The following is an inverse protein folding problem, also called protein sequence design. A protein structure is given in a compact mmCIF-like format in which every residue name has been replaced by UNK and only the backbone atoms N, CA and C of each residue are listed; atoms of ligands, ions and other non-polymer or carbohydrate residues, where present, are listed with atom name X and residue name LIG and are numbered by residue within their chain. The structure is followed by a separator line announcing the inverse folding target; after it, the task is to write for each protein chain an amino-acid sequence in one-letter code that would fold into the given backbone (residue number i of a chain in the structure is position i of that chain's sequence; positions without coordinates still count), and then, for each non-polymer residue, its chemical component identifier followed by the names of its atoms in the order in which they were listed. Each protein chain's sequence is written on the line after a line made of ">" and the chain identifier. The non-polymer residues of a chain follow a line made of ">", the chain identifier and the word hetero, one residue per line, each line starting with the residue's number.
data_IF_009512627413
#
_entry.id   IF_009512627413
#
_cell.length_a   1.000
_cell.length_b   1.000
_cell.length_c   1.000
_cell.angle_alpha   90.00
_cell.angle_beta   90.00
_cell.angle_gamma   90.00
#
_symmetry.space_group_name_H-M   'P 1'
#
loop_
_entity.id
_entity.type
_entity.pdbx_description
1 polymer ?
#
# COMPACT_ATOMS: atom_id res chain seq x y z
N UNK A 1 -6.95 2.94 -26.02
CA UNK A 1 -6.15 4.14 -25.62
C UNK A 1 -5.95 3.82 -23.95
N UNK A 2 -6.80 3.81 -22.93
CA UNK A 2 -6.79 3.66 -21.31
C UNK A 2 -5.47 2.55 -21.25
N UNK A 3 -5.79 1.50 -21.80
CA UNK A 3 -4.90 0.52 -21.65
C UNK A 3 -3.42 0.87 -21.79
N UNK A 4 -3.16 1.62 -22.87
CA UNK A 4 -1.83 2.05 -22.62
C UNK A 4 -0.79 3.16 -22.04
N UNK A 5 -2.11 3.93 -22.08
CA UNK A 5 -1.42 5.22 -20.97
C UNK A 5 -0.90 4.56 -19.63
N UNK A 6 -2.08 3.44 -18.56
CA UNK A 6 -1.84 2.51 -17.94
C UNK A 6 -0.44 1.75 -17.36
N UNK A 7 -0.11 1.35 -19.08
CA UNK A 7 0.80 0.58 -18.96
C UNK A 7 2.23 1.05 -18.90
N UNK A 8 1.95 2.58 -19.85
CA UNK A 8 3.23 3.44 -19.53
C UNK A 8 3.46 3.76 -17.83
N UNK A 9 2.44 4.28 -17.25
CA UNK A 9 2.52 4.54 -16.18
C UNK A 9 3.04 3.87 -14.97
N UNK A 10 2.79 2.30 -15.04
CA UNK A 10 3.22 1.53 -14.50
C UNK A 10 4.41 1.30 -14.71
N UNK A 11 5.36 1.20 -16.11
CA UNK A 11 6.78 1.27 -15.97
C UNK A 11 7.28 2.34 -15.49
N UNK A 12 6.64 3.39 -15.51
CA UNK A 12 7.41 4.36 -15.20
C UNK A 12 7.25 4.36 -13.14
N UNK A 13 6.39 4.36 -13.19
CA UNK A 13 6.04 3.35 -11.49
C UNK A 13 7.20 2.43 -11.34
N UNK A 14 7.72 1.17 -11.71
CA UNK A 14 8.42 0.49 -11.51
C UNK A 14 10.14 1.23 -11.77
N UNK A 15 10.06 1.85 -12.67
CA UNK A 15 11.59 2.24 -13.07
C UNK A 15 11.67 3.42 -11.69
N UNK A 16 11.37 3.99 -11.31
CA UNK A 16 11.62 5.30 -10.50
C UNK A 16 11.59 3.95 -9.19
N UNK A 17 10.85 3.12 -8.62
CA UNK A 17 10.51 2.45 -7.46
C UNK A 17 11.95 1.73 -7.64
N UNK A 18 12.12 1.33 -8.52
CA UNK A 18 13.75 -0.07 -8.61
C UNK A 18 15.20 0.97 -8.23
N UNK A 19 15.29 2.12 -8.88
CA UNK A 19 15.90 3.09 -8.57
C UNK A 19 16.09 3.27 -6.86
N UNK A 20 14.97 3.91 -7.04
CA UNK A 20 15.20 4.22 -5.22
C UNK A 20 15.32 3.51 -4.04
N UNK A 21 14.74 1.73 -4.48
CA UNK A 21 15.11 0.44 -3.04
C UNK A 21 16.62 0.33 -4.04
N UNK A 22 17.40 0.51 -5.19
CA UNK A 22 18.89 0.38 -4.77
C UNK A 22 19.66 1.36 -4.40
N UNK A 23 19.02 2.72 -4.78
CA UNK A 23 19.68 3.60 -3.18
C UNK A 23 19.59 3.64 -1.76
N UNK A 24 18.42 2.97 -1.27
CA UNK A 24 18.20 2.71 -0.11
C UNK A 24 17.97 1.13 0.74
N UNK A 25 18.56 0.80 0.19
CA UNK A 25 19.35 -0.85 0.15
C UNK A 25 19.66 -0.47 1.94
N UNK A 26 20.87 -0.15 2.11
CA UNK A 26 21.99 0.34 3.47
C UNK A 26 20.34 0.70 4.48
N UNK A 27 19.61 1.73 4.30
CA UNK A 27 18.86 2.45 5.45
C UNK A 27 17.48 1.10 5.61
N UNK A 28 17.72 0.44 4.71
CA UNK A 28 16.38 -0.75 5.02
C UNK A 28 14.75 -0.35 4.47
N UNK A 29 14.80 0.23 3.71
CA UNK A 29 13.79 0.47 3.17
C UNK A 29 13.26 -0.53 1.78
N UNK A 30 11.81 -0.47 2.03
CA UNK A 30 11.45 -1.46 1.33
C UNK A 30 9.97 -0.49 0.81
N UNK A 31 9.20 -1.56 -0.55
CA UNK A 31 8.20 -1.25 -1.26
C UNK A 31 7.27 -1.63 -0.34
N UNK A 32 6.20 -0.94 0.08
CA UNK A 32 4.82 -1.09 0.99
C UNK A 32 4.15 -1.25 0.34
N UNK A 33 2.65 -0.69 1.24
CA UNK A 33 1.37 -0.44 0.47
C UNK A 33 0.87 -1.01 -0.43
N UNK A 34 -0.37 -0.65 -1.09
CA UNK A 34 -0.51 -1.04 -2.20
C UNK A 34 0.13 -1.98 -3.57
N UNK A 35 2.00 -1.07 -3.60
CA UNK A 35 2.47 -1.83 -4.34
C UNK A 35 2.75 -3.03 -4.28
N UNK A 36 3.31 -3.25 -2.74
CA UNK A 36 3.72 -4.64 -1.54
C UNK A 36 2.66 -5.60 -2.46
N UNK A 37 1.30 -5.70 -2.51
CA UNK A 37 0.71 -6.33 -2.21
C UNK A 37 0.27 -6.97 -3.60
N UNK A 38 0.17 -6.19 -4.84
CA UNK A 38 0.56 -6.05 -5.93
C UNK A 38 1.52 -7.27 -6.68
N UNK A 39 3.31 -6.59 -6.16
CA UNK A 39 4.13 -7.66 -6.04
C UNK A 39 3.76 -9.05 -5.52
N UNK A 40 2.93 -9.24 -4.51
CA UNK A 40 2.75 -10.20 -4.21
C UNK A 40 1.63 -11.09 -5.07
N UNK A 41 0.73 -10.66 -5.77
CA UNK A 41 -0.47 -11.15 -6.56
C UNK A 41 -1.70 -11.18 -5.63
N UNK A 42 -1.70 -10.26 -4.95
CA UNK A 42 -2.95 -9.84 -4.08
C UNK A 42 -3.88 -9.58 -4.61
N UNK A 43 -3.50 -7.99 -5.49
CA UNK A 43 -4.44 -6.93 -6.14
C UNK A 43 -3.88 -6.64 -7.68
N UNK A 44 -4.92 -6.78 -8.20
CA UNK A 44 -4.33 -6.58 -9.77
C UNK A 44 -4.64 -4.89 -10.10
N UNK A 45 -5.63 -4.01 -9.07
CA UNK A 45 -5.78 -2.45 -9.86
C UNK A 45 -4.23 -1.74 -9.78
N UNK A 46 -4.73 -0.99 -10.53
CA UNK A 46 -3.44 0.12 -10.47
C UNK A 46 -3.36 0.92 -9.19
N UNK A 47 -2.06 1.28 -8.87
CA UNK A 47 -1.76 1.89 -7.32
C UNK A 47 -1.36 3.40 -8.22
N UNK A 48 -1.53 4.40 -6.97
CA UNK A 48 -1.23 6.07 -8.02
C UNK A 48 -0.12 6.49 -7.22
N UNK A 49 0.77 5.82 -6.43
CA UNK A 49 1.71 6.27 -5.22
C UNK A 49 2.88 5.28 -5.19
N UNK A 50 3.99 5.23 -4.65
CA UNK A 50 5.09 4.36 -3.94
C UNK A 50 4.91 5.07 -2.45
N UNK A 51 5.01 3.79 -2.31
CA UNK A 51 5.38 3.75 -0.50
C UNK A 51 6.78 2.87 -0.23
N UNK A 52 7.69 3.76 0.05
CA UNK A 52 8.84 3.16 0.60
C UNK A 52 9.19 3.16 1.96
N UNK A 53 8.93 2.46 3.01
CA UNK A 53 9.32 2.48 4.03
C UNK A 53 10.48 1.87 4.62
N UNK A 54 10.76 2.32 5.71
CA UNK A 54 12.09 1.92 6.72
C UNK A 54 11.33 1.73 7.85
N UNK A 55 12.10 0.47 8.91
CA UNK A 55 11.91 0.37 10.39
C UNK A 55 12.03 1.51 11.17
N UNK A 56 11.73 0.86 12.65
CA UNK A 56 11.92 2.04 13.84
C UNK A 56 13.51 2.43 13.95
N UNK A 57 14.46 1.03 13.78
CA UNK A 57 15.51 0.53 14.17
C UNK A 57 16.31 1.93 13.22
N UNK A 58 16.37 2.25 11.94
CA UNK A 58 16.41 3.31 11.04
C UNK A 58 16.32 4.29 11.09
N UNK A 59 15.66 4.94 11.95
CA UNK A 59 15.20 6.29 12.09
C UNK A 59 16.02 7.32 11.74
N UNK A 60 16.99 6.95 12.40
CA UNK A 60 18.09 8.22 12.64
C UNK A 60 18.92 8.24 11.09
N UNK A 61 18.77 7.49 10.04
CA UNK A 61 19.28 6.93 8.78
C UNK A 61 18.33 7.82 7.62
N UNK A 62 16.60 7.90 8.33
CA UNK A 62 15.65 8.49 7.17
C UNK A 62 15.81 9.45 6.86
N UNK A 63 16.24 10.70 7.24
CA UNK A 63 16.63 12.35 6.93
C UNK A 63 17.71 11.78 5.88
N UNK A 64 18.84 11.82 5.85
CA UNK A 64 19.83 11.46 5.01
C UNK A 64 19.80 10.43 4.22
N UNK A 65 19.02 9.56 3.91
CA UNK A 65 18.86 8.78 2.99
C UNK A 65 18.01 9.27 1.89
N UNK A 66 16.62 9.89 2.85
CA UNK A 66 15.37 10.19 1.56
C UNK A 66 15.91 11.55 0.65
N UNK A 67 17.27 12.65 1.30
CA UNK A 67 17.80 13.18 0.78
C UNK A 67 18.82 12.59 -0.14
N UNK A 68 19.60 11.66 0.31
CA UNK A 68 20.54 10.63 -0.80
C UNK A 68 19.58 10.62 -2.34
N UNK A 69 18.50 9.94 -1.66
CA UNK A 69 17.57 9.66 -3.42
C UNK A 69 16.97 10.78 -4.10
N UNK A 70 16.38 12.03 -3.52
CA UNK A 70 15.88 13.05 -3.52
C UNK A 70 17.17 13.90 -4.88
N UNK A 71 18.75 13.39 -4.55
CA UNK A 71 19.24 14.07 -5.17
C UNK A 71 19.92 13.34 -6.45
N UNK A 72 19.90 11.97 -6.03
CA UNK A 72 19.96 10.88 -7.24
C UNK A 72 19.50 10.74 -7.98
N UNK A 73 17.30 11.14 -7.62
CA UNK A 73 16.77 11.12 -9.03
C UNK A 73 16.80 12.86 -9.61
N UNK A 74 17.57 13.62 -9.32
CA UNK A 74 17.78 14.90 -9.89
C UNK A 74 18.75 14.78 -10.16
N UNK A 75 19.67 13.95 -10.84
CA UNK A 75 20.89 13.66 -11.24
C UNK A 75 20.62 12.84 -12.03
N UNK A 76 19.20 11.45 -12.17
CA UNK A 76 19.04 11.08 -13.30
C UNK A 76 18.01 11.72 -13.92
N UNK A 77 17.53 13.28 -14.24
CA UNK A 77 17.26 14.02 -14.56
C UNK A 77 15.51 14.07 -14.63
N UNK A 78 15.36 13.36 -13.10
CA UNK A 78 14.14 13.66 -12.67
C UNK A 78 13.79 14.94 -12.16
N UNK A 79 12.71 15.64 -12.83
CA UNK A 79 12.01 16.24 -12.00
C UNK A 79 11.59 16.37 -10.01
N UNK A 80 11.88 17.15 -9.35
CA UNK A 80 11.40 16.19 -7.58
C UNK A 80 11.19 17.47 -6.98
N UNK A 81 9.80 17.53 -6.85
CA UNK A 81 8.67 18.36 -5.89
C UNK A 81 9.47 17.81 -4.34
N UNK A 82 9.36 18.60 -3.25
CA UNK A 82 9.29 18.31 -1.93
C UNK A 82 7.75 18.67 -1.70
N UNK A 83 6.78 17.57 -1.14
CA UNK A 83 5.48 18.39 -0.67
C UNK A 83 5.26 18.16 0.10
N UNK A 84 5.74 17.08 1.37
CA UNK A 84 6.02 17.30 2.84
C UNK A 84 7.59 16.37 3.37
N UNK A 85 7.82 17.60 4.33
CA UNK A 85 9.13 16.62 4.92
C UNK A 85 9.22 16.70 6.04
N UNK A 86 8.98 15.83 7.13
CA UNK A 86 8.90 15.19 8.45
C UNK A 86 9.94 14.36 8.73
N UNK A 87 10.30 14.54 10.22
CA UNK A 87 11.11 13.41 10.81
C UNK A 87 10.69 12.16 10.31
N UNK A 88 9.97 11.80 10.54
CA UNK A 88 9.60 10.41 10.23
C UNK A 88 8.91 10.20 8.78
N UNK A 89 8.61 11.15 8.05
CA UNK A 89 8.00 11.19 6.64
C UNK A 89 8.13 12.21 6.08
N UNK A 90 8.31 11.42 4.52
CA UNK A 90 8.59 12.50 3.56
C UNK A 90 7.77 12.49 2.02
N UNK A 91 7.24 13.02 1.61
CA UNK A 91 6.32 13.04 0.19
C UNK A 91 6.92 13.64 -1.32
N UNK A 92 7.05 13.07 -2.19
CA UNK A 92 7.80 13.65 -3.23
C UNK A 92 6.81 13.03 -4.49
N UNK A 93 6.77 14.79 -5.19
CA UNK A 93 6.33 14.61 -6.64
C UNK A 93 7.55 14.01 -7.42
N UNK A 94 7.16 12.90 -8.03
CA UNK A 94 8.58 13.15 -9.20
C UNK A 94 8.19 13.03 -10.54
N UNK A 95 8.56 13.40 -11.33
CA UNK A 95 8.01 13.59 -13.01
C UNK A 95 9.15 13.64 -13.95
N UNK A 96 8.95 12.97 -14.85
CA UNK A 96 9.73 13.20 -16.20
C UNK A 96 8.83 13.08 -17.79
N UNK A 97 9.17 13.46 -18.70
CA UNK A 97 8.47 13.53 -19.99
C UNK A 97 7.18 13.38 -19.84
N UNK A 98 6.79 13.97 -19.57
CA UNK A 98 5.02 14.05 -19.28
C UNK A 98 4.06 13.37 -18.02
N UNK A 99 5.27 12.47 -17.26
CA UNK A 99 4.58 11.41 -16.71
C UNK A 99 4.61 11.83 -15.16
N UNK A 100 4.28 11.77 -13.63
CA UNK A 100 4.04 11.89 -12.40
C UNK A 100 3.61 10.60 -11.73
N UNK A 101 4.68 10.84 -10.73
CA UNK A 101 4.50 10.16 -9.80
C UNK A 101 4.22 10.52 -7.79
N UNK A 102 3.66 10.17 -7.28
CA UNK A 102 4.06 10.55 -5.94
C UNK A 102 4.59 9.48 -5.14
N UNK A 103 5.81 9.50 -4.21
CA UNK A 103 6.68 8.65 -3.73
C UNK A 103 6.78 9.52 -2.05
N UNK A 104 5.87 8.30 -1.48
CA UNK A 104 6.18 8.49 -0.09
C UNK A 104 7.22 7.84 0.83
N UNK A 105 7.89 8.74 1.30
CA UNK A 105 9.03 7.23 2.37
C UNK A 105 8.46 7.84 4.05
N UNK A 106 8.30 6.51 4.56
CA UNK A 106 8.04 6.70 5.61
C UNK A 106 9.11 5.35 6.60
N UNK A 107 8.46 5.55 8.04
CA UNK A 107 8.91 4.77 8.67
C UNK A 107 7.69 4.00 9.68
N UNK A 108 8.14 2.69 9.61
CA UNK A 108 6.68 2.06 9.79
C UNK A 108 7.33 0.06 10.71
N UNK A 109 6.32 0.10 11.22
CA UNK A 109 6.91 -1.34 11.59
C UNK A 109 6.11 -2.37 10.75
N UNK A 110 7.24 -3.40 10.80
CA UNK A 110 7.53 -4.76 10.19
C UNK A 110 7.25 -6.11 10.95
N UNK A 111 7.21 -7.30 10.91
CA UNK A 111 7.56 -8.41 11.79
C UNK A 111 8.52 -9.18 11.12
N UNK A 112 8.59 -9.48 9.87
CA UNK A 112 9.08 -10.34 8.70
C UNK A 112 10.53 -9.47 7.76
N UNK A 113 11.05 -10.35 7.78
CA UNK A 113 12.26 -9.83 6.91
C UNK A 113 11.77 -9.76 5.84
N UNK A 114 11.92 -8.20 4.89
CA UNK A 114 11.55 -8.25 3.61
C UNK A 114 11.86 -8.94 2.30
N UNK A 115 11.21 -9.84 1.26
CA UNK A 115 11.31 -10.25 0.36
C UNK A 115 12.09 -9.62 -0.75
N UNK A 116 13.57 -10.49 -1.40
CA UNK A 116 13.80 -9.90 -2.39
C UNK A 116 13.01 -10.29 -3.84
N UNK A 117 12.61 -9.43 -4.90
CA UNK A 117 11.45 -9.87 -5.70
C UNK A 117 12.19 -8.74 -7.21
N UNK A 118 11.53 -8.97 -7.96
CA UNK A 118 11.98 -8.14 -9.33
C UNK A 118 12.70 -6.60 -9.13
N UNK A 119 11.66 -6.05 -8.35
CA UNK A 119 11.18 -4.55 -7.99
C UNK A 119 12.49 -3.99 -6.67
N UNK A 120 13.16 -5.27 -6.53
CA UNK A 120 13.77 -5.04 -5.10
C UNK A 120 13.30 -5.41 -3.90
N UNK A 121 13.74 -4.79 -2.65
CA UNK A 121 12.89 -5.58 -1.50
C UNK A 121 11.48 -5.00 -1.08
N UNK A 122 10.26 -5.70 -1.43
CA UNK A 122 9.26 -5.56 -0.96
C UNK A 122 9.21 -6.09 0.34
N UNK A 123 7.99 -5.84 1.15
CA UNK A 123 7.45 -6.20 2.65
C UNK A 123 6.89 -7.25 2.65
N UNK A 124 6.89 -7.96 3.90
CA UNK A 124 6.96 -9.92 3.76
C UNK A 124 5.41 -9.37 3.60
N UNK A 125 4.56 -10.45 2.91
CA UNK A 125 3.10 -10.74 2.58
C UNK A 125 2.61 -10.72 3.82
N UNK A 126 3.04 -11.35 4.95
CA UNK A 126 1.72 -11.09 6.55
C UNK A 126 1.92 -9.65 6.62
N UNK A 127 3.07 -8.95 6.77
CA UNK A 127 3.37 -7.69 7.49
C UNK A 127 2.70 -6.79 6.49
N UNK A 128 2.34 -6.96 5.03
CA UNK A 128 1.91 -5.93 4.09
C UNK A 128 0.72 -6.55 4.00
N UNK A 129 -0.43 -7.50 4.54
CA UNK A 129 -1.91 -7.80 4.31
C UNK A 129 -2.24 -7.00 5.76
N UNK A 130 -1.09 -7.09 7.07
CA UNK A 130 -1.37 -6.74 8.69
C UNK A 130 -1.86 -4.90 8.09
N UNK A 131 -0.91 -4.82 7.26
CA UNK A 131 -1.00 -3.15 7.05
C UNK A 131 -2.22 -2.47 6.37
N UNK A 132 -3.23 -3.36 5.70
CA UNK A 132 -3.90 -3.33 4.70
C UNK A 132 -5.47 -3.10 6.08
N UNK A 133 -5.26 -4.44 6.75
CA UNK A 133 -6.15 -4.72 7.73
C UNK A 133 -6.30 -3.65 8.75
N UNK A 134 -5.00 -2.87 9.30
CA UNK A 134 -5.06 -2.18 10.19
C UNK A 134 -5.34 -0.98 9.47
N UNK A 135 -5.08 -0.77 8.17
CA UNK A 135 -5.71 0.82 7.55
C UNK A 135 -7.20 0.66 7.54
N UNK A 136 -7.74 -0.36 7.17
CA UNK A 136 -9.27 -0.71 7.16
C UNK A 136 -9.78 -0.44 8.56
N UNK A 137 -9.21 -1.61 9.46
CA UNK A 137 -9.44 -0.83 10.97
C UNK A 137 -9.46 0.30 11.48
N UNK A 138 -8.73 1.50 11.25
CA UNK A 138 -8.46 3.06 11.81
C UNK A 138 -9.04 3.79 10.64
N UNK A 139 -9.04 3.76 9.61
CA UNK A 139 -9.70 4.70 8.86
C UNK A 139 -10.62 4.74 8.00
N UNK A 140 -10.44 3.13 7.15
CA UNK A 140 -12.33 3.13 6.59
C UNK A 140 -12.37 3.59 5.26
N UNK A 141 -11.16 3.79 4.68
CA UNK A 141 -11.41 4.16 2.98
C UNK A 141 -11.82 3.58 2.30
N UNK A 142 -12.74 3.82 1.26
CA UNK A 142 -13.16 3.02 -0.22
C UNK A 142 -12.32 2.13 -0.29
N UNK A 143 -11.01 2.48 -0.72
CA UNK A 143 -10.00 1.41 -1.15
C UNK A 143 -9.21 0.72 -0.26
N UNK A 144 -9.60 0.81 0.93
CA UNK A 144 -8.99 -0.13 1.94
C UNK A 144 -9.81 -1.36 1.49
N UNK A 145 -11.48 -1.53 2.00
CA UNK A 145 -12.41 -2.13 1.68
C UNK A 145 -12.19 -3.46 0.04
N UNK A 146 -11.57 -2.61 -0.60
CA UNK A 146 -11.46 -3.03 -1.95
C UNK A 146 -10.04 -4.00 -1.83
N UNK A 147 -8.81 -3.33 -1.26
CA UNK A 147 -7.46 -4.34 -0.95
C UNK A 147 -8.28 -5.45 -0.39
N UNK A 148 -8.66 -5.70 1.20
CA UNK A 148 -8.90 -5.94 2.05
C UNK A 148 -10.07 -7.73 1.68
N UNK A 149 -10.95 -7.54 0.93
CA UNK A 149 -11.62 -8.36 0.05
C UNK A 149 -11.11 -8.73 -0.97
N UNK A 150 -10.11 -8.69 -1.62
CA UNK A 150 -9.26 -9.29 -2.43
C UNK A 150 -8.43 -10.21 -1.53
N UNK A 151 -7.44 -9.49 -0.70
CA UNK A 151 -7.05 -10.28 0.41
C UNK A 151 -7.41 -11.39 0.20
N UNK A 152 -8.70 -11.16 1.13
CA UNK A 152 -9.48 -12.38 1.95
C UNK A 152 -9.79 -13.27 0.67
N UNK A 153 -10.42 -12.93 -0.78
CA UNK A 153 -10.75 -13.69 -1.53
C UNK A 153 -10.04 -14.40 -2.63
N UNK A 154 -8.44 -14.39 -1.85
CA UNK A 154 -7.13 -14.85 -2.51
C UNK A 154 -7.10 -16.11 -2.26
N UNK A 155 -7.94 -16.47 -0.84
CA UNK A 155 -8.22 -18.18 -0.09
C UNK A 155 -6.57 -18.23 0.79
N UNK A 156 -5.78 -17.26 0.54
CA UNK A 156 -4.14 -17.31 1.54
C UNK A 156 -4.47 -17.04 2.22
N UNK A 157 -4.96 -16.53 3.56
CA UNK A 157 -5.27 -16.12 4.56
C UNK A 157 -6.93 -16.72 5.08
N UNK A 158 -6.37 -17.21 6.17
CA UNK A 158 -7.95 -17.61 6.94
C UNK A 158 -8.40 -15.90 7.69
N UNK A 159 -9.67 -16.28 8.18
CA UNK A 159 -9.83 -14.90 8.55
C UNK A 159 -9.09 -14.81 10.32
N UNK A 160 -8.91 -15.63 10.71
CA UNK A 160 -7.98 -15.34 11.44
C UNK A 160 -6.87 -15.15 11.71
N UNK A 161 -6.16 -15.61 10.84
CA UNK A 161 -5.09 -15.08 10.06
C UNK A 161 -4.79 -13.34 9.46
N UNK A 162 -6.05 -13.04 9.19
CA UNK A 162 -6.52 -11.69 8.92
C UNK A 162 -6.01 -10.84 10.33
N UNK A 163 -7.06 -11.05 10.92
CA UNK A 163 -7.32 -10.72 12.47
C UNK A 163 -5.65 -10.68 13.01
N UNK A 164 -5.32 -12.07 12.99
CA UNK A 164 -3.69 -11.75 13.60
C UNK A 164 -2.84 -10.69 13.20
N UNK A 165 -2.77 -10.91 11.61
CA UNK A 165 -1.49 -9.78 10.87
C UNK A 165 -2.11 -8.92 10.74
N UNK A 166 -3.50 -8.28 11.39
CA UNK A 166 -4.13 -6.69 11.75
C UNK A 166 -3.51 -6.39 13.44
N UNK A 167 -3.69 -7.25 14.47
CA UNK A 167 -3.27 -7.14 15.05
C UNK A 167 -1.83 -6.61 15.31
N UNK A 168 -0.48 -7.56 15.09
CA UNK A 168 1.10 -7.10 15.04
C UNK A 168 1.11 -6.05 14.42
N UNK A 169 -0.10 -4.90 13.30
CA UNK A 169 0.24 -3.67 13.78
C UNK A 169 -0.88 -3.14 13.82
N UNK A 170 -1.40 -3.06 14.80
CA UNK A 170 -2.77 -2.26 16.06
C UNK A 170 -2.86 -3.18 16.51
N UNK A 171 -2.36 -3.43 17.86
CA UNK A 171 -2.70 -4.38 19.04
C UNK A 171 -4.49 -4.02 19.53
N UNK A 172 -4.69 -3.15 19.19
CA UNK A 172 -6.35 -2.33 19.40
C UNK A 172 -7.56 -2.58 18.61
N UNK A 173 -7.02 -3.91 17.74
CA UNK A 173 -8.09 -4.57 16.63
C UNK A 173 -8.41 -5.49 17.42
N UNK A 174 -9.92 -5.39 17.86
CA UNK A 174 -10.79 -5.49 18.04
C UNK A 174 -11.54 -6.59 17.09
N UNK A 175 -12.07 -7.83 17.28
CA UNK A 175 -12.57 -8.87 16.10
C UNK A 175 -14.18 -8.44 16.05
N UNK A 176 -14.79 -7.92 17.20
CA UNK A 176 -16.46 -7.51 16.56
C UNK A 176 -16.30 -6.25 16.05
N UNK A 177 -15.12 -5.29 16.72
CA UNK A 177 -15.91 -3.95 16.31
C UNK A 177 -15.14 -3.68 14.40
N UNK A 178 -14.04 -4.78 14.06
CA UNK A 178 -13.65 -4.89 12.87
C UNK A 178 -14.61 -5.36 12.00
N UNK A 179 -15.70 -6.26 12.85
CA UNK A 179 -16.46 -6.81 12.00
C UNK A 179 -17.63 -5.85 11.60
N UNK A 180 -18.06 -4.88 12.75
CA UNK A 180 -19.11 -3.64 12.59
C UNK A 180 -18.78 -3.04 11.69
N UNK A 181 -17.39 -2.43 10.92
CA UNK A 181 -16.48 -1.66 10.17
C UNK A 181 -16.87 -2.11 9.50
N UNK A 182 -16.85 -3.92 8.59
CA UNK A 182 -16.79 -4.36 7.77
C UNK A 182 -18.06 -4.12 7.07
N UNK A 183 -19.10 -4.05 7.63
CA UNK A 183 -20.32 -3.45 6.96
C UNK A 183 -20.71 -2.54 6.74
N UNK A 184 -19.97 -1.64 7.19
CA UNK A 184 -19.42 -0.37 7.19
C UNK A 184 -19.85 -0.34 5.47
N UNK A 185 -19.20 -0.94 4.48
CA UNK A 185 -18.80 -0.71 3.11
C UNK A 185 -20.24 0.08 2.61
N UNK A 186 -21.45 -0.63 2.91
CA UNK A 186 -22.66 -0.37 2.80
C UNK A 186 -23.10 1.46 2.95
N UNK A 187 -22.16 2.16 3.27
CA UNK A 187 -21.88 4.04 2.95
C UNK A 187 -21.08 3.94 2.00
N UNK A 188 -20.41 3.27 1.51
CA UNK A 188 -18.98 4.13 0.29
C UNK A 188 -20.68 4.24 -0.83
N UNK A 189 -20.06 4.69 -1.69
CA UNK A 189 -20.52 5.24 -3.00
C UNK A 189 -19.47 4.48 -4.11
N UNK A 190 -20.47 4.18 -4.90
CA UNK A 190 -19.72 3.65 -6.11
C UNK A 190 -18.68 4.84 -6.78
N UNK A 191 -19.06 5.91 -7.15
CA UNK A 191 -18.02 6.94 -7.29
C UNK A 191 -16.87 6.78 -6.75
N UNK A 192 -17.01 6.57 -5.25
CA UNK A 192 -15.68 6.44 -4.77
C UNK A 192 -14.51 5.24 -4.67
N UNK A 193 -14.79 4.32 -5.33
CA UNK A 193 -14.50 3.17 -6.04
C UNK A 193 -14.09 2.97 -7.52
N UNK A 194 -15.03 3.78 -8.16
CA UNK A 194 -14.66 3.64 -9.89
C UNK A 194 -13.58 3.76 -10.01
N UNK A 195 -12.68 5.19 -9.55
CA UNK A 195 -11.10 5.57 -10.20
C UNK A 195 -10.22 4.16 -10.13
N UNK A 196 -10.28 3.31 -8.98
CA UNK A 196 -10.32 1.89 -8.77
C UNK A 196 -9.85 0.76 -9.77
N UNK A 197 -10.91 0.95 -10.59
CA UNK A 197 -10.94 0.31 -11.72
C UNK A 197 -12.07 -1.00 -11.74
N UNK A 198 -12.66 -0.60 -10.70
CA UNK A 198 -13.92 -2.08 -10.40
C UNK A 198 -15.14 -1.07 -11.11
N UNK A 199 -16.13 -1.66 -11.68
CA UNK A 199 -17.26 -1.65 -11.89
C UNK A 199 -18.67 -2.08 -11.01
N UNK A 200 -19.57 -1.26 -11.28
CA UNK A 200 -20.51 -1.32 -10.26
C UNK A 200 -21.13 -2.73 -9.71
N UNK A 201 -21.46 -3.46 -10.61
CA UNK A 201 -22.08 -5.11 -10.44
C UNK A 201 -20.62 -6.35 -9.41
N UNK A 202 -19.30 -5.41 -10.00
CA UNK A 202 -18.11 -5.90 -9.04
C UNK A 202 -18.38 -5.55 -7.58
N UNK A 203 -18.48 -4.31 -7.56
CA UNK A 203 -18.39 -3.32 -6.53
C UNK A 203 -19.52 -3.65 -5.38
N UNK A 204 -20.49 -4.22 -5.88
CA UNK A 204 -21.80 -4.19 -5.14
C UNK A 204 -21.42 -6.05 -4.59
N UNK A 205 -20.67 -7.03 -5.26
CA UNK A 205 -20.71 -8.32 -4.78
C UNK A 205 -19.44 -8.17 -3.62
N UNK A 206 -18.71 -7.19 -4.03
CA UNK A 206 -17.26 -6.72 -2.68
C UNK A 206 -18.65 -6.11 -1.17
N UNK A 207 -19.48 -5.28 -2.01
CA UNK A 207 -20.02 -5.25 -0.49
C UNK A 207 -21.07 -6.54 -0.10
N UNK A 208 -21.57 -7.29 -0.94
CA UNK A 208 -22.09 -8.58 -0.58
C UNK A 208 -21.24 -9.95 0.53
N UNK A 209 -20.36 -9.46 -0.22
CA UNK A 209 -19.02 -10.59 0.57
C UNK A 209 -18.58 -9.54 1.84
N UNK A 210 -18.13 -8.05 2.08
CA UNK A 210 -17.60 -7.73 3.22
C UNK A 210 -19.37 -7.72 4.36
N UNK A 211 -19.91 -7.07 3.85
CA UNK A 211 -21.45 -7.38 4.53
C UNK A 211 -21.29 -9.08 5.26
N UNK A 212 -21.43 -10.43 4.62
CA UNK A 212 -21.16 -11.36 5.41
C UNK A 212 -20.18 -11.50 5.86
N UNK A 213 -19.06 -11.23 5.85
CA UNK A 213 -17.84 -11.71 7.27
C UNK A 213 -18.35 -10.55 8.08
N UNK A 214 -18.40 -9.22 8.02
CA UNK A 214 -18.42 -8.51 9.25
C UNK A 214 -19.90 -9.37 10.25
N UNK A 215 -20.69 -9.86 9.88
CA UNK A 215 -21.90 -10.52 10.70
C UNK A 215 -21.19 -11.30 11.11
N UNK A 216 -20.47 -12.44 10.16
CA UNK A 216 -19.44 -13.52 11.05
C UNK A 216 -18.76 -13.09 12.25
N UNK A 217 -17.78 -12.02 11.92
CA UNK A 217 -16.73 -11.16 12.95
C UNK A 217 -17.75 -10.56 14.17
N UNK A 218 -18.67 -9.97 14.02
CA UNK A 218 -19.50 -9.67 14.99
C UNK A 218 -20.55 -10.14 15.64
N UNK A 219 -20.97 -11.33 15.20
CA UNK A 219 -21.57 -12.51 15.93
C UNK A 219 -20.75 -13.18 17.24
#
# INVERSE_FOLDING_TARGET
>A
MASSDRIRDLRFQQEVTRLLLEQLQKPGFVLTGSGALREHGLIDRPTEDVDLFTEMSSAQDFGPATERAVAMLRDAGYDVDINRDFPAYKALGVSRGGQRLEVDFGIDYRGHQPVRMAIGRVLAVEDAVGSKVSALYSRGYPRDFLDVDAIRRSGRFTDEDLLEAGRAQDPSLDRRAFGELLMDVRKIRYGEVAPYGVTEDEFEEIRERMIAWGKVLSG
#
